data_IF_886055593352
#
_entry.id   IF_886055593352
#
_cell.length_a   1.000
_cell.length_b   1.000
_cell.length_c   1.000
_cell.angle_alpha   90.00
_cell.angle_beta   90.00
_cell.angle_gamma   90.00
#
_symmetry.space_group_name_H-M   'P 1'
#
loop_
_entity.id
_entity.type
_entity.pdbx_description
1 polymer ?
#
# COMPACT_ATOMS: atom_id res chain seq x y z
N UNK A 1 -0.89 0.66 -3.29
CA UNK A 1 0.27 0.42 -3.84
C UNK A 1 -0.37 -0.99 -5.27
N UNK A 2 -0.12 -0.65 -5.92
CA UNK A 2 -0.38 -1.12 -7.07
C UNK A 2 -0.30 -2.59 -7.35
N UNK A 3 -0.19 -3.28 -6.70
CA UNK A 3 -0.06 -4.76 -6.48
C UNK A 3 -1.34 -5.68 -6.22
N UNK A 4 -1.74 -6.62 -6.67
CA UNK A 4 -2.35 -8.02 -6.35
C UNK A 4 -3.28 -8.04 -4.89
N UNK A 5 -2.04 -8.35 -4.04
CA UNK A 5 -2.87 -8.35 -2.29
C UNK A 5 -3.51 -6.70 -2.02
N UNK A 6 -2.89 -5.63 -2.53
CA UNK A 6 -3.46 -4.28 -1.76
C UNK A 6 -4.79 -3.91 -3.01
N UNK A 7 -5.22 -4.97 -4.36
CA UNK A 7 -6.24 -4.98 -4.83
C UNK A 7 -7.68 -5.51 -3.98
N UNK A 8 -7.29 -6.91 -3.58
CA UNK A 8 -7.88 -7.91 -2.86
C UNK A 8 -8.64 -7.56 -1.51
N UNK A 9 -7.21 -6.42 -0.61
CA UNK A 9 -7.55 -5.78 0.15
C UNK A 9 -8.44 -4.59 0.22
N UNK A 10 -8.43 -3.70 -1.09
CA UNK A 10 -9.32 -2.54 -1.03
C UNK A 10 -10.59 -3.09 -1.38
N UNK A 11 -11.47 -4.24 -2.05
CA UNK A 11 -12.38 -4.94 -2.32
C UNK A 11 -12.80 -5.07 -1.35
N UNK A 12 -12.18 -5.67 -0.43
CA UNK A 12 -12.63 -6.49 0.96
C UNK A 12 -13.14 -4.97 1.76
N UNK A 13 -12.94 -4.19 2.13
CA UNK A 13 -12.61 -2.92 2.87
C UNK A 13 -13.70 -2.51 2.42
N UNK A 14 -14.08 -2.44 1.32
CA UNK A 14 -14.71 -1.68 0.80
C UNK A 14 -16.54 -2.36 0.99
N UNK A 15 -16.26 -3.50 0.89
CA UNK A 15 -17.38 -4.60 0.75
C UNK A 15 -17.83 -4.95 2.70
N UNK A 16 -16.86 -4.51 3.92
CA UNK A 16 -16.88 -4.55 4.95
C UNK A 16 -17.06 -3.52 5.90
N UNK A 17 -16.76 -2.43 5.10
CA UNK A 17 -17.37 -0.79 6.20
C UNK A 17 -17.73 0.10 5.51
N UNK A 18 -18.44 1.57 5.76
CA UNK A 18 -19.20 2.12 5.01
C UNK A 18 -17.73 2.82 4.21
N UNK A 19 -18.13 3.55 3.45
CA UNK A 19 -17.13 4.29 2.52
C UNK A 19 -16.68 5.44 3.17
N UNK A 20 -17.49 6.03 3.91
CA UNK A 20 -16.97 7.17 4.83
C UNK A 20 -16.02 6.89 6.01
N UNK A 21 -16.05 5.95 6.26
CA UNK A 21 -15.28 5.48 7.29
C UNK A 21 -13.98 4.98 7.32
N UNK A 22 -13.23 5.43 6.18
CA UNK A 22 -12.11 5.10 5.50
C UNK A 22 -11.41 6.37 4.51
N UNK A 23 -10.38 5.97 4.49
CA UNK A 23 -9.68 6.28 3.21
C UNK A 23 -8.79 5.71 2.53
N UNK A 24 -8.46 5.52 1.07
CA UNK A 24 -7.30 4.96 0.62
C UNK A 24 -6.05 6.39 0.49
N UNK A 25 -5.16 5.61 0.50
CA UNK A 25 -3.69 6.54 0.33
C UNK A 25 -2.68 5.40 -0.69
N UNK A 26 -2.34 5.73 -1.89
CA UNK A 26 -1.15 5.49 -2.41
C UNK A 26 -0.31 5.77 -2.36
N UNK A 27 0.89 5.98 -1.60
CA UNK A 27 2.16 5.92 -1.37
C UNK A 27 2.89 6.07 -2.53
N UNK A 28 2.62 7.48 -3.44
CA UNK A 28 3.58 7.20 -4.52
C UNK A 28 5.42 7.76 -4.48
N UNK A 29 5.88 7.01 -4.49
CA UNK A 29 7.67 6.52 -4.84
C UNK A 29 8.36 7.31 -5.46
N UNK A 30 7.55 7.56 -6.77
CA UNK A 30 8.16 8.56 -8.06
C UNK A 30 8.98 7.54 -8.49
N UNK A 31 9.17 6.22 -8.16
CA UNK A 31 9.82 4.88 -8.51
C UNK A 31 8.81 3.64 -9.22
N UNK A 32 7.87 3.75 -9.03
CA UNK A 32 6.71 3.25 -9.92
C UNK A 32 7.25 2.56 -11.09
N UNK A 33 6.85 1.05 -11.77
CA UNK A 33 6.51 0.90 -13.08
C UNK A 33 5.06 1.24 -13.46
N UNK A 34 4.99 2.30 -14.67
CA UNK A 34 3.89 2.83 -15.56
C UNK A 34 2.99 1.75 -14.87
N UNK A 35 3.05 0.41 -15.22
CA UNK A 35 1.96 -0.68 -15.05
C UNK A 35 1.31 -0.51 -14.32
N UNK A 36 2.11 -0.27 -12.94
CA UNK A 36 1.54 0.26 -11.22
C UNK A 36 0.42 1.73 -11.64
N UNK A 37 1.09 2.71 -12.17
CA UNK A 37 0.62 4.16 -12.64
C UNK A 37 -0.95 3.95 -13.10
N UNK A 38 -1.22 2.89 -13.88
CA UNK A 38 -2.32 2.51 -14.86
C UNK A 38 -3.34 1.57 -13.84
N UNK A 39 -2.55 0.84 -12.91
CA UNK A 39 -3.68 0.16 -11.75
C UNK A 39 -4.44 1.10 -11.01
N UNK A 40 -2.94 1.63 -10.30
CA UNK A 40 -3.57 2.88 -9.56
C UNK A 40 -4.59 4.35 -9.87
N UNK A 41 -4.54 4.29 -11.05
CA UNK A 41 -5.69 5.33 -11.40
C UNK A 41 -6.76 4.84 -11.91
N UNK A 42 -6.97 3.36 -12.03
CA UNK A 42 -8.38 2.31 -12.34
C UNK A 42 -8.95 2.44 -11.04
N UNK A 43 -8.34 2.29 -9.89
CA UNK A 43 -8.39 2.21 -8.60
C UNK A 43 -9.09 3.92 -8.07
N UNK A 44 -7.85 4.27 -8.28
CA UNK A 44 -8.78 6.06 -7.70
C UNK A 44 -10.24 6.47 -8.77
N UNK A 45 -10.41 6.10 -10.12
CA UNK A 45 -11.18 6.15 -10.54
C UNK A 45 -12.82 5.34 -10.00
N UNK A 46 -12.46 4.34 -9.58
CA UNK A 46 -13.52 3.76 -8.85
C UNK A 46 -13.60 3.97 -7.78
N UNK A 47 -12.67 4.73 -7.15
CA UNK A 47 -12.74 5.39 -5.69
C UNK A 47 -13.72 6.37 -6.12
N UNK A 48 -13.58 7.18 -7.16
CA UNK A 48 -14.17 8.51 -6.97
C UNK A 48 -15.84 8.04 -7.62
N UNK A 49 -15.78 7.43 -8.30
CA UNK A 49 -17.52 6.64 -8.52
C UNK A 49 -18.11 6.16 -7.67
N UNK A 50 -17.53 5.42 -6.64
CA UNK A 50 -18.44 4.82 -5.40
C UNK A 50 -18.11 5.82 -3.98
N UNK A 51 -17.64 7.27 -4.09
CA UNK A 51 -17.27 8.16 -3.01
C UNK A 51 -16.11 8.19 -1.87
N UNK A 52 -15.57 7.00 -2.32
CA UNK A 52 -14.52 6.63 -1.52
C UNK A 52 -13.77 7.93 -1.73
N UNK A 53 -13.19 8.49 -0.47
CA UNK A 53 -11.81 9.19 -0.39
C UNK A 53 -10.57 8.82 -0.82
N UNK A 54 -9.83 8.95 -2.13
CA UNK A 54 -8.57 8.91 -2.45
C UNK A 54 -7.37 9.72 -2.88
N UNK A 55 -6.52 9.52 -1.78
CA UNK A 55 -5.38 10.31 -1.73
C UNK A 55 -4.13 9.69 -2.26
N UNK A 56 -3.30 10.13 -2.75
CA UNK A 56 -1.69 10.54 -3.17
C UNK A 56 -1.06 10.81 -2.01
N UNK A 57 0.05 10.30 -1.26
CA UNK A 57 1.00 10.87 -0.63
C UNK A 57 2.25 10.60 -1.51
N UNK A 58 2.86 11.57 -1.75
CA UNK A 58 4.42 11.79 -2.29
C UNK A 58 5.38 12.19 -1.75
N UNK A 59 6.30 12.35 -1.71
CA UNK A 59 7.53 13.02 -1.00
C UNK A 59 8.26 14.41 -1.84
N UNK A 60 8.48 15.19 -1.59
CA UNK A 60 8.81 16.43 -2.18
C UNK A 60 10.11 16.27 -2.69
N UNK A 61 10.63 15.59 -1.91
CA UNK A 61 12.20 15.05 -2.35
C UNK A 61 12.39 13.91 -3.74
N UNK A 62 13.17 14.73 -4.86
CA UNK A 62 13.16 13.57 -5.90
C UNK A 62 13.99 12.28 -5.64
N UNK A 63 13.66 11.23 -6.13
CA UNK A 63 13.97 9.97 -5.91
C UNK A 63 15.88 10.02 -6.31
N UNK A 64 15.80 10.08 -7.78
CA UNK A 64 17.31 10.50 -7.85
C UNK A 64 18.68 11.34 -7.02
N UNK A 65 17.88 12.67 -6.43
CA UNK A 65 18.24 13.50 -5.91
C UNK A 65 19.03 12.86 -3.98
N UNK A 66 17.54 12.42 -4.10
CA UNK A 66 17.71 11.37 -2.80
C UNK A 66 18.99 10.13 -2.79
N UNK A 67 19.18 9.44 -3.91
CA UNK A 67 20.14 8.38 -4.37
C UNK A 67 21.26 9.06 -4.26
N UNK A 68 21.30 10.41 -4.94
CA UNK A 68 22.60 10.99 -4.82
C UNK A 68 23.00 11.52 -3.16
N UNK A 69 22.30 11.44 -2.39
CA UNK A 69 22.41 12.04 -1.11
C UNK A 69 22.76 10.25 -0.05
N UNK A 70 21.72 9.71 -0.42
CA UNK A 70 21.63 8.74 0.77
C UNK A 70 22.82 7.35 -0.20
N UNK A 71 22.72 7.41 -1.15
CA UNK A 71 23.29 6.31 -2.10
C UNK A 71 22.68 4.77 -2.38
N UNK A 72 22.56 4.03 -3.08
CA UNK A 72 21.50 2.93 -3.85
C UNK A 72 21.48 2.75 -2.37
N UNK A 73 19.98 2.48 -2.30
CA UNK A 73 19.25 1.63 -1.28
C UNK A 73 19.12 0.44 -1.40
N UNK A 74 19.83 -0.97 -0.16
CA UNK A 74 20.36 -1.80 -0.09
C UNK A 74 19.40 -2.58 0.95
N UNK A 75 18.88 -3.66 0.96
CA UNK A 75 18.24 -4.80 1.40
C UNK A 75 18.28 -4.47 3.12
N UNK A 76 19.20 -4.22 3.74
CA UNK A 76 19.47 -3.33 4.91
C UNK A 76 19.11 -2.19 5.57
N UNK A 77 19.51 -1.40 4.62
CA UNK A 77 19.33 0.27 4.58
C UNK A 77 18.18 0.80 3.67
N UNK A 78 16.94 0.56 4.22
CA UNK A 78 15.85 0.72 2.82
C UNK A 78 15.20 1.92 3.64
N UNK A 79 16.02 3.50 3.65
CA UNK A 79 15.83 4.08 3.51
C UNK A 79 14.89 5.21 3.04
N UNK A 80 14.82 4.59 1.14
CA UNK A 80 13.71 4.80 0.18
C UNK A 80 12.31 4.49 0.91
N UNK A 81 12.18 3.57 1.61
CA UNK A 81 10.75 2.82 2.62
C UNK A 81 10.66 4.31 3.14
N UNK A 82 11.15 4.59 3.93
CA UNK A 82 10.96 5.90 5.10
C UNK A 82 10.70 7.11 4.30
N UNK A 83 11.76 7.67 3.40
CA UNK A 83 12.03 8.98 2.39
C UNK A 83 10.54 9.34 1.65
N UNK A 84 10.42 7.95 0.78
CA UNK A 84 9.30 7.95 -0.47
C UNK A 84 7.90 7.51 0.00
N UNK A 85 7.42 6.77 1.21
CA UNK A 85 6.59 5.81 1.44
C UNK A 85 6.23 6.03 2.50
N UNK A 86 6.76 5.63 3.92
CA UNK A 86 5.70 5.72 4.89
C UNK A 86 5.68 7.46 5.43
N UNK A 87 6.74 8.04 5.58
CA UNK A 87 7.18 9.95 5.90
C UNK A 87 5.82 10.61 5.01
N UNK A 88 5.81 10.29 3.41
CA UNK A 88 4.90 11.27 2.73
C UNK A 88 3.13 10.68 3.59
N UNK A 89 2.87 9.27 3.69
CA UNK A 89 1.53 9.03 3.96
C UNK A 89 1.12 9.33 5.39
N UNK A 90 2.01 9.40 6.27
CA UNK A 90 2.06 10.06 7.69
C UNK A 90 1.84 11.63 7.40
N UNK A 91 2.43 11.97 6.80
CA UNK A 91 1.94 13.88 6.77
C UNK A 91 0.84 13.88 5.53
N UNK A 92 0.22 13.06 4.83
CA UNK A 92 -0.85 12.99 4.27
C UNK A 92 -1.86 12.83 5.21
N UNK A 93 -1.87 11.73 6.43
CA UNK A 93 -2.72 11.42 7.35
C UNK A 93 -3.11 12.50 8.20
N UNK A 94 -1.97 12.94 8.65
CA UNK A 94 -2.25 14.74 9.49
C UNK A 94 -2.97 15.74 8.89
N UNK A 95 -2.43 16.14 7.65
CA UNK A 95 -3.10 17.03 7.05
C UNK A 95 -5.06 16.46 6.69
N UNK A 96 -4.77 15.39 6.12
CA UNK A 96 -6.21 14.84 6.43
C UNK A 96 -7.32 14.92 7.73
N UNK A 97 -6.33 14.66 8.53
CA UNK A 97 -7.22 14.51 10.43
C UNK A 97 -7.01 16.19 11.00
N UNK A 98 -6.14 16.59 10.37
CA UNK A 98 -5.64 18.30 11.36
C UNK A 98 -5.11 17.85 12.58
N UNK A 99 -4.47 16.96 12.56
CA UNK A 99 -3.85 16.60 13.83
C UNK A 99 -2.37 15.84 13.57
N UNK A 100 -1.44 16.38 14.12
CA UNK A 100 0.10 16.00 14.65
C UNK A 100 0.54 14.49 14.64
N UNK A 101 -0.69 14.35 15.86
CA UNK A 101 -0.75 12.96 16.47
C UNK A 101 -2.12 12.28 16.58
N UNK A 102 -2.03 12.16 15.35
CA UNK A 102 -3.81 11.23 14.77
C UNK A 102 -3.35 10.16 15.22
N UNK A 103 -4.17 8.96 15.54
CA UNK A 103 -4.56 7.52 15.74
C UNK A 103 -5.31 7.27 14.84
N UNK A 104 -4.89 6.21 14.37
CA UNK A 104 -5.23 5.47 13.23
C UNK A 104 -5.01 4.36 12.93
N UNK A 105 -6.10 3.16 12.58
CA UNK A 105 -6.09 1.93 12.05
C UNK A 105 -5.69 1.63 10.42
N UNK A 106 -4.43 1.20 10.21
CA UNK A 106 -4.51 1.07 8.58
C UNK A 106 -4.38 -0.53 8.18
N UNK A 107 -5.61 -0.87 7.05
CA UNK A 107 -5.47 -2.32 6.85
C UNK A 107 -4.54 -2.19 5.89
N UNK A 108 -3.26 -3.58 5.81
CA UNK A 108 -2.51 -3.68 5.03
C UNK A 108 -2.70 -5.37 4.52
N UNK A 109 -2.19 -4.77 3.33
CA UNK A 109 -2.27 -6.60 2.71
C UNK A 109 -0.85 -6.96 2.79
N UNK A 110 -0.51 -7.41 3.41
CA UNK A 110 0.72 -8.78 3.82
C UNK A 110 0.02 -10.11 4.23
N UNK A 111 1.11 -10.47 3.56
CA UNK A 111 0.81 -12.40 3.65
C UNK A 111 1.72 -13.00 4.47
N UNK A 112 1.71 -14.10 5.30
CA UNK A 112 2.72 -14.75 5.55
C UNK A 112 3.63 -15.49 4.90
N UNK A 113 3.15 -16.27 4.08
CA UNK A 113 3.39 -16.59 3.08
C UNK A 113 4.61 -15.59 2.27
N UNK A 114 4.72 -14.27 2.77
CA UNK A 114 5.54 -13.93 0.95
C UNK A 114 7.02 -13.82 1.50
N UNK A 115 7.42 -14.03 2.72
CA UNK A 115 8.92 -13.75 3.66
C UNK A 115 8.66 -14.59 5.10
N UNK A 116 9.92 -15.22 5.47
CA UNK A 116 9.58 -15.67 6.73
C UNK A 116 10.19 -14.36 8.00
N UNK A 117 10.32 -13.12 7.29
CA UNK A 117 9.55 -11.60 8.37
C UNK A 117 8.52 -11.89 8.13
N UNK A 118 7.91 -11.72 7.49
CA UNK A 118 6.30 -11.62 7.61
C UNK A 118 5.51 -12.60 8.02
N UNK A 119 6.11 -13.82 8.41
CA UNK A 119 5.55 -15.12 9.02
C UNK A 119 5.34 -14.76 10.53
N UNK A 120 6.09 -13.86 11.11
CA UNK A 120 5.92 -13.40 12.53
C UNK A 120 5.33 -12.64 12.88
N UNK A 121 4.21 -11.98 11.78
CA UNK A 121 3.24 -10.90 11.42
C UNK A 121 1.84 -11.09 12.57
N UNK A 122 1.28 -10.66 13.63
CA UNK A 122 0.04 -10.57 13.70
C UNK A 122 -0.87 -9.90 12.73
N UNK A 123 -1.87 -10.70 12.76
CA UNK A 123 -3.84 -9.72 12.45
C UNK A 123 -3.43 -8.31 13.07
N UNK A 124 -2.92 -8.16 14.00
CA UNK A 124 -3.06 -6.40 14.70
C UNK A 124 -1.83 -6.68 14.88
N UNK A 125 -1.11 -5.25 14.79
CA UNK A 125 0.22 -4.82 15.22
C UNK A 125 0.05 -3.29 15.84
N UNK A 126 0.59 -3.21 17.08
CA UNK A 126 0.43 -1.82 17.65
C UNK A 126 1.55 -0.86 17.45
N UNK A 127 1.90 0.22 16.61
CA UNK A 127 2.68 0.93 17.04
C UNK A 127 4.31 0.80 17.08
N UNK A 128 4.50 -0.47 16.57
CA UNK A 128 6.15 -0.44 16.33
C UNK A 128 6.82 0.37 15.22
N UNK A 129 6.21 0.69 14.31
CA UNK A 129 6.81 2.21 13.34
C UNK A 129 6.76 3.82 13.25
N UNK A 130 5.33 3.86 14.64
CA UNK A 130 4.83 5.04 14.90
C UNK A 130 3.89 5.03 16.06
N UNK A 131 4.34 6.21 16.56
CA UNK A 131 3.23 6.22 17.77
C UNK A 131 1.62 6.05 17.74
N UNK A 132 0.43 5.76 17.51
CA UNK A 132 -0.47 5.96 17.63
C UNK A 132 -0.96 5.36 16.11
N UNK A 133 -0.36 4.53 15.34
CA UNK A 133 -0.66 3.82 14.44
C UNK A 133 -0.80 2.40 14.76
N UNK A 134 -2.01 2.01 14.52
CA UNK A 134 -2.03 0.47 14.23
C UNK A 134 -2.34 0.06 13.03
N UNK A 135 -2.09 -1.34 12.92
CA UNK A 135 -2.15 -2.01 11.75
C UNK A 135 -2.86 -3.65 11.92
N UNK A 136 -3.59 -3.55 10.86
CA UNK A 136 -4.70 -4.41 10.63
C UNK A 136 -4.21 -5.68 9.37
N UNK A 137 -3.62 -6.61 9.55
CA UNK A 137 -3.63 -7.42 8.30
C UNK A 137 -4.84 -9.24 7.79
N UNK A 138 -6.08 -8.15 7.80
CA UNK A 138 -6.57 -9.01 6.77
C UNK A 138 -6.69 -10.61 6.02
N UNK A 139 -5.67 -10.57 5.14
CA UNK A 139 -5.23 -11.31 4.24
C UNK A 139 -3.94 -12.48 4.99
N UNK A 140 -3.80 -12.10 6.00
CA UNK A 140 -2.50 -12.40 6.73
C UNK A 140 -2.23 -14.10 6.42
N UNK A 141 -2.99 -15.11 6.19
CA UNK A 141 -2.78 -16.30 6.28
C UNK A 141 -3.09 -16.49 4.88
N UNK A 142 -3.52 -15.84 3.74
CA UNK A 142 -3.91 -16.17 2.89
C UNK A 142 -2.98 -16.71 1.68
N UNK A 143 -2.84 -17.90 1.21
CA UNK A 143 -2.06 -18.14 0.19
C UNK A 143 -1.56 -17.21 -0.89
N UNK A 144 -1.06 -17.19 -1.95
CA UNK A 144 -1.19 -16.56 -3.32
C UNK A 144 -2.35 -17.39 -4.02
N UNK A 145 -2.57 -18.15 -4.17
CA UNK A 145 -3.75 -19.37 -5.05
C UNK A 145 -5.32 -18.09 -4.30
N UNK A 146 -5.31 -18.43 -3.22
CA UNK A 146 -6.62 -17.57 -2.63
C UNK A 146 -6.70 -16.27 -3.00
N UNK A 147 -5.30 -15.78 -3.05
CA UNK A 147 -5.73 -14.21 -3.80
C UNK A 147 -6.12 -14.09 -5.46
N UNK A 148 -5.22 -14.96 -6.01
CA UNK A 148 -5.69 -15.15 -7.74
C UNK A 148 -7.39 -15.25 -7.88
N UNK A 149 -7.68 -17.16 -7.15
CA UNK A 149 -8.96 -17.35 -7.07
C UNK A 149 -9.63 -15.62 -6.84
N UNK A 150 -9.30 -15.25 -5.46
CA UNK A 150 -10.37 -13.92 -5.39
C UNK A 150 -10.45 -12.95 -6.14
N UNK A 151 -9.15 -13.01 -6.77
CA UNK A 151 -9.07 -11.33 -8.00
C UNK A 151 -10.25 -12.46 -9.35
N UNK A 152 -9.84 -13.53 -9.92
CA UNK A 152 -10.68 -14.32 -10.55
C UNK A 152 -11.98 -14.31 -10.52
N UNK A 153 -12.67 -14.40 -9.58
CA UNK A 153 -13.89 -14.25 -9.39
C UNK A 153 -14.37 -13.30 -8.64
N UNK A 154 -14.11 -12.10 -8.50
CA UNK A 154 -14.46 -10.85 -8.46
C UNK A 154 -13.99 -9.71 -9.79
N UNK A 155 -13.37 -10.40 -10.81
CA UNK A 155 -12.32 -10.27 -12.13
C UNK A 155 -12.09 -8.19 -11.63
N UNK A 156 -11.08 -8.54 -10.53
CA UNK A 156 -10.39 -7.44 -10.37
C UNK A 156 -8.99 -6.63 -11.21
N UNK A 157 -9.13 -5.71 -11.57
CA UNK A 157 -7.91 -5.47 -12.61
C UNK A 157 -6.99 -5.28 -11.50
N UNK A 158 -5.49 -6.03 -12.38
CA UNK A 158 -4.03 -6.43 -11.43
C UNK A 158 -3.06 -5.69 -12.18
N UNK A 159 -2.07 -5.64 -12.15
CA UNK A 159 -1.04 -4.77 -12.88
C UNK A 159 -0.54 -6.15 -13.83
N UNK A 160 -0.07 -5.52 -14.85
CA UNK A 160 0.12 -6.03 -16.35
C UNK A 160 2.01 -6.76 -15.81
N UNK A 161 2.47 -6.21 -15.34
CA UNK A 161 3.86 -6.80 -14.45
C UNK A 161 3.38 -8.62 -14.55
N UNK A 162 2.21 -8.77 -13.72
CA UNK A 162 2.02 -9.85 -13.34
C UNK A 162 1.90 -11.10 -14.76
N UNK A 163 1.44 -10.64 -15.57
CA UNK A 163 1.43 -11.23 -17.12
C UNK A 163 2.67 -11.55 -17.29
N UNK A 164 3.45 -10.33 -17.40
CA UNK A 164 4.76 -10.46 -17.96
C UNK A 164 5.52 -11.29 -17.04
N UNK A 165 5.25 -12.57 -16.20
CA UNK A 165 6.22 -12.80 -15.14
C UNK A 165 6.26 -12.82 -13.98
N UNK A 166 6.34 -11.36 -13.72
CA UNK A 166 6.89 -10.86 -12.38
C UNK A 166 5.93 -11.25 -11.29
N UNK A 167 6.53 -12.08 -10.14
CA UNK A 167 5.80 -12.06 -9.00
C UNK A 167 5.46 -11.21 -7.99
N UNK A 168 5.44 -9.88 -8.06
CA UNK A 168 5.48 -9.02 -7.24
C UNK A 168 5.27 -7.86 -8.46
N UNK A 169 4.48 -6.96 -8.24
CA UNK A 169 4.33 -4.89 -8.83
C UNK A 169 4.64 -4.27 -7.67
N UNK A 170 5.74 -3.22 -7.76
CA UNK A 170 6.02 -2.28 -6.53
C UNK A 170 7.24 -1.60 -7.74
N UNK A 171 7.86 -1.01 -6.41
CA UNK A 171 8.31 0.40 -7.39
C UNK A 171 10.13 -0.54 -7.48
N UNK A 172 10.45 0.06 -8.48
CA UNK A 172 11.90 -0.26 -8.82
C UNK A 172 13.01 -0.70 -8.28
#
# INVERSE_FOLDING_TARGET
SGGKDSAVLLDLVKKALPKESFVVIFGDTGMEFPDTYDVVKHMKKECEEDGTPFYVARSHFDPAESWNLFGPPARVLRWCCSVHKSTPQTMKMREITGKNNYVGLDFVGVRAHESVARSKYDYENYGKKQKGQYSFNPILEWTSAEVWLYIFSKKLKVNEAYKKGNSRAGCL
#
